data_IF_054738049384
#
_entry.id   IF_054738049384
#
_cell.length_a   1.000
_cell.length_b   1.000
_cell.length_c   1.000
_cell.angle_alpha   90.00
_cell.angle_beta   90.00
_cell.angle_gamma   90.00
#
_symmetry.space_group_name_H-M   'P 1'
#
loop_
_entity.id
_entity.type
_entity.pdbx_description
1 polymer ?
#
# COMPACT_ATOMS: atom_id res chain seq x y z
N UNK A 1 2.69 22.58 1.24
CA UNK A 1 2.48 21.34 0.18
C UNK A 1 1.34 21.06 -0.11
N UNK A 2 0.95 20.73 -1.53
CA UNK A 2 -0.44 20.21 -1.39
C UNK A 2 -0.38 19.15 -1.79
N UNK A 3 -0.67 18.03 -0.73
CA UNK A 3 -0.83 16.97 -1.23
C UNK A 3 -2.26 16.52 -2.19
N UNK A 4 -2.16 15.90 -3.53
CA UNK A 4 -3.45 15.61 -3.99
C UNK A 4 -4.74 14.88 -3.50
N UNK A 5 -5.68 15.91 -2.63
CA UNK A 5 -6.92 15.37 -2.78
C UNK A 5 -7.72 14.47 -3.05
N UNK A 6 -7.93 13.40 -3.12
CA UNK A 6 -8.63 12.98 -4.32
C UNK A 6 -10.07 12.39 -3.18
N UNK A 7 -11.12 13.13 -3.63
CA UNK A 7 -12.56 12.28 -2.96
C UNK A 7 -13.37 11.65 -3.80
N UNK A 8 -13.02 10.81 -3.58
CA UNK A 8 -14.15 9.14 -3.81
C UNK A 8 -15.45 9.82 -3.16
N UNK A 9 -16.39 9.79 -4.01
CA UNK A 9 -18.08 9.96 -3.37
C UNK A 9 -18.52 8.54 -4.25
N UNK A 10 -19.19 7.89 -3.16
CA UNK A 10 -20.16 6.65 -3.47
C UNK A 10 -21.36 6.57 -2.86
N UNK A 11 -22.60 7.01 -3.52
CA UNK A 11 -23.59 7.45 -2.63
C UNK A 11 -23.54 8.60 -1.77
N UNK A 12 -24.31 8.73 -0.76
CA UNK A 12 -24.20 9.37 -0.01
C UNK A 12 -22.59 9.48 0.97
N UNK A 13 -21.80 8.73 0.97
CA UNK A 13 -20.63 8.40 1.96
C UNK A 13 -19.40 9.14 1.40
N UNK A 14 -19.18 10.07 2.20
CA UNK A 14 -17.85 10.81 1.59
C UNK A 14 -16.80 10.78 2.68
N UNK A 15 -16.02 9.78 2.03
CA UNK A 15 -14.41 9.04 2.30
C UNK A 15 -13.47 10.28 1.79
N UNK A 16 -12.48 9.95 2.73
CA UNK A 16 -11.30 10.89 2.59
C UNK A 16 -10.19 9.68 2.59
N UNK A 17 -9.44 9.98 1.34
CA UNK A 17 -8.45 9.48 1.38
C UNK A 17 -6.77 10.41 0.84
N UNK A 18 -6.03 10.58 1.32
CA UNK A 18 -4.93 11.12 0.26
C UNK A 18 -3.83 10.25 0.39
N UNK A 19 -3.16 10.98 -1.21
CA UNK A 19 -1.98 9.93 -1.47
C UNK A 19 -1.04 11.08 -2.22
N UNK A 20 0.11 10.92 -1.84
CA UNK A 20 1.22 11.26 -2.73
C UNK A 20 2.36 10.34 -3.16
N UNK A 21 2.86 10.41 -4.35
CA UNK A 21 4.12 9.56 -4.51
C UNK A 21 5.39 9.95 -3.75
N UNK A 22 6.32 9.43 -3.19
CA UNK A 22 7.41 9.85 -2.31
C UNK A 22 8.29 10.64 -3.09
N UNK A 23 8.26 10.56 -4.11
CA UNK A 23 9.48 11.73 -4.99
C UNK A 23 8.69 13.31 -4.85
N UNK A 24 7.70 13.28 -5.35
CA UNK A 24 6.77 14.34 -4.75
C UNK A 24 7.49 15.07 -3.51
N UNK A 25 7.06 14.47 -2.32
CA UNK A 25 7.80 14.71 -1.27
C UNK A 25 9.23 14.85 -0.70
N UNK A 26 10.31 14.43 -2.07
CA UNK A 26 11.52 14.85 -2.04
C UNK A 26 12.17 13.74 -1.78
N UNK A 27 11.67 12.28 -0.92
CA UNK A 27 12.18 11.21 -0.47
C UNK A 27 12.74 10.55 -1.60
N UNK A 28 14.07 10.17 -1.52
CA UNK A 28 14.43 9.38 -2.48
C UNK A 28 13.97 7.56 -2.56
N UNK A 29 13.91 7.25 -3.50
CA UNK A 29 13.80 5.80 -3.41
C UNK A 29 14.72 4.98 -4.52
N UNK A 30 15.06 3.49 -4.14
CA UNK A 30 16.01 2.99 -5.23
C UNK A 30 15.65 1.54 -5.34
N UNK A 31 15.31 0.83 -4.34
CA UNK A 31 14.77 -0.27 -4.55
C UNK A 31 14.43 -0.78 -3.34
N UNK A 32 13.46 -1.57 -3.22
CA UNK A 32 13.42 -2.99 -2.24
C UNK A 32 14.09 -2.82 -0.71
N UNK A 33 15.25 -3.02 -0.55
CA UNK A 33 16.54 -2.65 -0.01
C UNK A 33 16.23 -1.01 0.96
N UNK A 34 15.36 -0.47 0.11
CA UNK A 34 15.16 0.81 1.18
C UNK A 34 13.65 0.93 1.78
N UNK A 35 13.30 -0.19 1.76
CA UNK A 35 11.86 0.17 2.44
C UNK A 35 12.10 0.44 3.78
N UNK A 36 12.98 -0.01 5.03
CA UNK A 36 13.24 0.09 6.22
C UNK A 36 13.18 1.82 6.61
N UNK A 37 13.65 2.35 5.44
CA UNK A 37 14.01 3.49 5.36
C UNK A 37 12.77 4.80 5.26
N UNK A 38 12.32 3.89 4.00
CA UNK A 38 10.89 4.76 3.45
C UNK A 38 9.81 4.58 4.63
N UNK A 39 9.80 3.53 5.77
CA UNK A 39 8.82 3.64 6.39
C UNK A 39 9.45 4.07 7.88
N UNK A 40 10.45 4.80 7.86
CA UNK A 40 10.99 4.93 9.19
C UNK A 40 10.85 6.55 9.15
N UNK A 41 10.80 6.99 7.69
CA UNK A 41 10.67 8.08 7.49
C UNK A 41 9.14 9.03 7.75
N UNK A 42 8.33 8.22 6.98
CA UNK A 42 7.00 8.32 7.13
C UNK A 42 6.41 8.09 8.28
N UNK A 43 6.84 7.03 9.11
CA UNK A 43 6.52 6.78 10.92
C UNK A 43 6.92 8.24 11.45
N UNK A 44 7.90 9.13 11.23
CA UNK A 44 8.60 10.23 11.88
C UNK A 44 7.40 11.08 11.45
N UNK A 45 6.75 11.07 9.99
CA UNK A 45 6.34 11.71 9.55
C UNK A 45 4.41 12.21 9.86
N UNK A 46 4.11 10.85 10.71
CA UNK A 46 3.62 10.34 11.38
C UNK A 46 2.61 11.35 12.42
N UNK A 47 3.17 12.28 12.96
CA UNK A 47 3.50 13.29 13.89
C UNK A 47 2.27 14.39 13.89
N UNK A 48 1.09 14.42 13.86
CA UNK A 48 -0.36 14.99 13.63
C UNK A 48 -1.42 14.33 12.87
N UNK A 49 -1.23 13.20 12.44
CA UNK A 49 -2.48 12.04 11.83
C UNK A 49 -3.43 12.27 13.48
N UNK A 50 -4.79 12.27 12.68
CA UNK A 50 -6.35 12.07 13.31
C UNK A 50 -5.94 10.52 13.77
N UNK A 51 -5.97 10.01 14.80
CA UNK A 51 -6.22 8.65 15.34
C UNK A 51 -7.04 7.77 14.79
N UNK A 52 -8.35 8.56 13.76
CA UNK A 52 -8.91 7.41 13.35
C UNK A 52 -8.54 7.26 12.10
N UNK A 53 -7.52 7.74 11.53
CA UNK A 53 -7.09 7.28 10.32
C UNK A 53 -5.98 6.58 9.81
N UNK A 54 -5.90 5.47 8.80
CA UNK A 54 -4.49 4.45 8.84
C UNK A 54 -3.65 4.92 7.66
N UNK A 55 -2.38 4.87 7.99
CA UNK A 55 -1.43 5.46 6.42
C UNK A 55 -0.81 4.08 6.45
N UNK A 56 -0.46 4.18 5.04
CA UNK A 56 0.12 3.35 4.54
C UNK A 56 1.26 3.57 3.21
N UNK A 57 2.24 2.69 3.14
CA UNK A 57 3.18 2.90 2.22
C UNK A 57 2.65 1.89 0.70
N UNK A 58 2.09 2.15 -0.08
CA UNK A 58 2.64 1.27 -1.46
C UNK A 58 3.06 0.95 -2.34
N UNK A 59 4.18 -0.48 -2.41
CA UNK A 59 4.91 -0.14 -3.38
C UNK A 59 4.62 -0.78 -4.58
N UNK A 60 4.14 -0.20 -5.85
CA UNK A 60 4.61 -0.85 -6.71
C UNK A 60 5.31 -2.24 -7.05
N UNK A 61 5.32 -3.25 -7.28
CA UNK A 61 6.34 -4.59 -7.71
C UNK A 61 5.74 -4.84 -9.09
N UNK A 62 6.54 -5.28 -10.18
CA UNK A 62 6.52 -5.75 -11.35
C UNK A 62 5.40 -6.80 -11.49
N UNK A 63 5.02 -6.49 -12.54
CA UNK A 63 3.59 -7.59 -13.33
C UNK A 63 3.98 -9.42 -13.25
N UNK A 64 2.95 -9.66 -12.77
CA UNK A 64 3.05 -10.95 -13.00
C UNK A 64 1.45 -11.69 -14.03
N UNK A 65 2.20 -13.05 -14.26
CA UNK A 65 1.32 -13.82 -15.16
C UNK A 65 0.05 -14.52 -15.02
N UNK A 66 0.46 -14.99 -13.85
CA UNK A 66 -0.15 -15.33 -12.36
C UNK A 66 -0.34 -14.42 -11.34
N UNK A 67 -1.55 -14.66 -10.11
CA UNK A 67 -1.38 -14.18 -9.01
C UNK A 67 -0.23 -15.25 -7.72
N UNK A 68 0.17 -14.20 -6.96
CA UNK A 68 1.05 -15.11 -6.18
C UNK A 68 0.04 -16.15 -5.19
N UNK A 69 0.26 -17.04 -4.76
CA UNK A 69 -0.01 -17.81 -4.11
C UNK A 69 -0.26 -18.10 -2.43
N UNK A 70 1.91 -17.87 -2.14
CA UNK A 70 2.31 -17.60 -1.17
C UNK A 70 3.00 -16.11 -1.10
N UNK A 71 3.26 -15.66 0.14
CA UNK A 71 4.21 -14.04 -0.01
C UNK A 71 5.36 -15.00 -0.32
N UNK A 72 6.01 -14.13 -1.35
CA UNK A 72 7.25 -14.37 -1.73
C UNK A 72 8.06 -13.47 -1.07
N UNK A 73 9.52 -14.46 -0.67
CA UNK A 73 10.57 -13.74 -0.03
C UNK A 73 11.00 -12.29 -0.62
N UNK A 74 11.64 -11.31 0.33
CA UNK A 74 11.55 -9.69 0.00
C UNK A 74 12.74 -9.58 -0.67
N UNK A 75 13.66 -10.49 -0.63
CA UNK A 75 15.07 -10.75 -1.49
C UNK A 75 14.80 -10.77 -3.19
N UNK A 76 13.50 -11.46 -3.45
CA UNK A 76 12.49 -11.44 -4.48
C UNK A 76 12.21 -10.92 -5.04
N UNK A 77 11.79 -9.98 -4.42
CA UNK A 77 11.05 -8.72 -4.78
C UNK A 77 11.32 -7.73 -5.73
N UNK A 78 10.84 -7.65 -6.98
CA UNK A 78 11.01 -6.52 -7.45
C UNK A 78 10.00 -5.51 -7.91
N UNK A 79 11.24 -4.04 -7.49
CA UNK A 79 10.25 -2.83 -7.88
C UNK A 79 9.66 -2.57 -8.82
N UNK A 80 8.63 -2.00 -9.54
CA UNK A 80 8.26 -1.17 -10.37
C UNK A 80 9.26 -0.27 -11.13
N UNK A 81 10.42 -0.06 -11.85
CA UNK A 81 11.49 0.94 -12.28
C UNK A 81 10.31 2.04 -12.54
N UNK A 82 9.11 2.42 -13.26
CA UNK A 82 8.58 3.01 -13.71
C UNK A 82 7.20 3.73 -12.95
N UNK A 83 7.05 3.38 -11.49
CA UNK A 83 6.18 3.82 -10.88
C UNK A 83 6.57 3.83 -9.33
N UNK A 84 6.85 5.03 -9.17
CA UNK A 84 7.41 5.20 -7.77
C UNK A 84 6.09 5.29 -6.58
N UNK A 85 7.14 4.85 -5.34
CA UNK A 85 6.38 4.43 -4.15
C UNK A 85 5.15 5.55 -3.69
N UNK A 86 3.98 4.98 -3.20
CA UNK A 86 3.06 5.77 -2.98
C UNK A 86 2.65 5.91 -1.33
N UNK A 87 2.59 6.75 -0.70
CA UNK A 87 2.21 7.12 0.69
C UNK A 87 0.61 7.61 0.78
N UNK A 88 -0.19 6.75 1.39
CA UNK A 88 -1.68 6.63 1.27
C UNK A 88 -2.26 6.71 2.78
N UNK A 89 -3.15 8.40 3.24
CA UNK A 89 -4.09 8.49 4.21
C UNK A 89 -5.05 8.07 3.68
N UNK A 90 -5.66 7.43 4.58
CA UNK A 90 -7.44 6.51 4.93
C UNK A 90 -7.73 6.99 5.79
N UNK A 91 -8.95 7.90 5.65
CA UNK A 91 -10.07 7.45 6.78
C UNK A 91 -10.40 6.14 7.31
N UNK A 92 -10.94 5.77 8.45
CA UNK A 92 -11.68 4.42 9.11
C UNK A 92 -12.60 3.81 7.65
N UNK A 93 -13.89 4.85 7.41
CA UNK A 93 -14.63 4.50 6.89
C UNK A 93 -14.21 3.82 5.46
N UNK A 94 -13.01 4.71 4.46
CA UNK A 94 -12.41 3.86 3.57
C UNK A 94 -12.52 2.28 3.37
N UNK A 95 -12.77 1.75 4.29
CA UNK A 95 -12.81 0.14 4.49
C UNK A 95 -14.05 -0.57 4.39
N UNK A 96 -15.47 0.12 4.39
CA UNK A 96 -16.29 -0.21 4.64
C UNK A 96 -17.16 -0.24 3.37
N UNK A 97 -16.38 -0.02 2.20
CA UNK A 97 -16.56 -0.01 0.49
C UNK A 97 -17.31 -1.69 0.49
N UNK A 98 -18.26 -1.81 -0.50
CA UNK A 98 -18.61 -3.29 -0.63
C UNK A 98 -17.17 -3.43 -1.65
N UNK A 99 -17.03 -5.27 -1.71
CA UNK A 99 -16.43 -6.00 -2.68
C UNK A 99 -16.51 -5.35 -4.18
N UNK A 100 -15.61 -5.26 -4.55
CA UNK A 100 -15.52 -4.39 -6.10
C UNK A 100 -15.52 -5.43 -6.85
N UNK A 101 -15.56 -5.78 -8.18
CA UNK A 101 -15.40 -6.81 -9.35
C UNK A 101 -13.93 -6.99 -9.66
N UNK A 102 -13.44 -6.82 -8.94
CA UNK A 102 -11.32 -6.72 -8.88
C UNK A 102 -11.44 -8.40 -8.40
N UNK A 103 -10.60 -9.24 -9.53
CA UNK A 103 -9.70 -10.43 -8.85
C UNK A 103 -8.57 -10.09 -8.35
N UNK A 104 -8.90 -10.34 -6.72
CA UNK A 104 -7.55 -9.95 -5.44
C UNK A 104 -7.40 -10.86 -5.05
N UNK A 105 -6.38 -10.85 -4.85
CA UNK A 105 -5.24 -11.94 -3.97
C UNK A 105 -4.78 -11.22 -2.85
N UNK A 106 -4.75 -11.50 -1.63
CA UNK A 106 -3.97 -10.58 -0.71
C UNK A 106 -2.95 -11.41 0.02
N UNK A 107 -2.07 -11.22 0.21
CA UNK A 107 -1.11 -12.39 1.38
C UNK A 107 -0.62 -11.39 2.69
N UNK A 108 -0.93 -12.38 4.02
CA UNK A 108 0.14 -11.32 4.60
C UNK A 108 1.34 -11.71 5.14
N UNK A 109 2.20 -10.99 5.15
CA UNK A 109 3.15 -11.82 5.96
C UNK A 109 3.21 -11.78 7.44
N UNK A 110 3.71 -12.61 7.48
CA UNK A 110 3.83 -13.21 9.62
C UNK A 110 4.34 -12.23 10.28
N UNK A 111 5.76 -12.23 9.74
CA UNK A 111 6.44 -10.94 10.26
C UNK A 111 7.05 -9.53 9.54
N UNK A 112 7.46 -9.17 9.90
CA UNK A 112 8.67 -7.41 9.07
C UNK A 112 9.45 -8.04 8.84
N UNK A 113 10.03 -8.59 7.69
CA UNK A 113 11.46 -8.40 7.74
C UNK A 113 12.33 -7.76 7.94
N UNK A 114 11.98 -6.38 8.63
CA UNK A 114 13.33 -5.22 8.66
C UNK A 114 13.22 -5.08 10.03
N UNK A 115 12.70 -6.03 11.23
CA UNK A 115 13.39 -6.00 12.34
C UNK A 115 11.87 -5.57 13.06
N UNK A 116 12.34 -5.98 14.83
CA UNK A 116 11.38 -5.92 15.88
C UNK A 116 10.74 -4.72 16.34
N UNK A 117 11.28 -3.61 16.27
CA UNK A 117 10.85 -2.15 16.23
C UNK A 117 9.43 -2.01 15.56
N UNK A 118 8.96 -2.79 14.71
CA UNK A 118 7.64 -2.26 13.97
C UNK A 118 6.57 -2.98 14.32
N UNK A 119 6.49 -3.20 15.81
CA UNK A 119 4.85 -3.77 16.06
C UNK A 119 3.89 -3.24 15.33
N UNK A 120 4.30 -1.53 14.82
CA UNK A 120 3.16 -0.82 14.57
C UNK A 120 2.85 -1.32 12.78
N UNK A 121 3.83 -2.23 12.59
CA UNK A 121 3.57 -2.85 10.89
C UNK A 121 2.97 -3.84 10.67
N UNK A 122 1.87 -3.79 9.26
CA UNK A 122 1.46 -5.02 8.79
C UNK A 122 2.05 -4.85 7.40
N UNK A 123 2.78 -5.85 7.02
CA UNK A 123 2.46 -6.30 5.61
C UNK A 123 1.96 -6.95 4.92
N UNK A 124 1.38 -6.20 3.42
CA UNK A 124 0.99 -7.25 2.73
C UNK A 124 1.08 -7.76 1.43
N UNK A 125 1.26 -8.22 0.82
CA UNK A 125 1.72 -8.37 -0.76
C UNK A 125 -0.03 -8.05 -1.62
N UNK A 126 -0.78 -7.56 -2.49
CA UNK A 126 -2.14 -7.88 -2.93
C UNK A 126 -1.45 -7.61 -4.76
N UNK A 127 -2.06 -9.10 -5.26
CA UNK A 127 -1.87 -9.07 -6.85
C UNK A 127 -3.35 -9.00 -7.01
N UNK A 128 -3.98 -7.90 -7.96
CA UNK A 128 -5.25 -7.35 -8.80
C UNK A 128 -4.86 -7.42 -10.54
N UNK A 129 -6.10 -7.66 -10.61
CA UNK A 129 -6.81 -7.34 -11.84
C UNK A 129 -8.15 -6.77 -11.88
N UNK A 130 -8.55 -5.60 -12.93
CA UNK A 130 -10.31 -5.43 -13.09
C UNK A 130 -10.70 -6.41 -14.06
N UNK A 131 -12.14 -6.00 -14.29
CA UNK A 131 -12.65 -6.77 -15.21
C UNK A 131 -12.51 -6.64 -16.58
N UNK A 132 -11.65 -5.57 -16.84
CA UNK A 132 -11.46 -5.61 -17.88
C UNK A 132 -9.85 -5.77 -18.08
N UNK A 133 -9.00 -5.96 -17.70
CA UNK A 133 -7.44 -6.52 -17.61
C UNK A 133 -8.14 -8.16 -17.85
N UNK A 134 -8.86 -8.58 -16.74
CA UNK A 134 -8.97 -10.00 -16.64
C UNK A 134 -9.64 -10.32 -18.11
N UNK A 135 -10.47 -9.60 -18.99
CA UNK A 135 -11.23 -9.81 -20.32
C UNK A 135 -10.00 -9.61 -21.41
N UNK A 136 -8.54 -8.84 -20.81
CA UNK A 136 -7.70 -8.93 -21.96
C UNK A 136 -6.78 -9.41 -22.04
N UNK A 137 -6.77 -10.88 -21.00
CA UNK A 137 -6.02 -11.29 -20.43
C UNK A 137 -4.31 -10.59 -20.11
N UNK A 138 -4.83 -8.88 -19.46
CA UNK A 138 -3.68 -8.44 -18.77
C UNK A 138 -2.99 -9.40 -17.61
N UNK A 139 -1.62 -8.76 -17.62
CA UNK A 139 -1.21 -9.58 -16.10
C UNK A 139 -1.66 -8.98 -14.69
N UNK A 140 -1.24 -9.09 -13.86
CA UNK A 140 -2.02 -9.08 -12.55
C UNK A 140 -0.77 -7.87 -12.31
N UNK A 141 -1.50 -7.03 -11.78
CA UNK A 141 -0.61 -5.90 -11.03
C UNK A 141 -0.38 -6.30 -9.60
N UNK A 142 0.62 -6.11 -9.05
CA UNK A 142 1.19 -6.25 -7.42
C UNK A 142 1.56 -5.05 -6.72
N UNK A 143 1.53 -5.09 -5.82
CA UNK A 143 1.57 -4.27 -4.78
C UNK A 143 1.72 -4.81 -3.45
N UNK A 144 2.70 -4.44 -2.80
CA UNK A 144 3.53 -4.35 -1.45
C UNK A 144 3.21 -3.00 -0.61
N UNK A 145 2.15 -3.95 -0.03
CA UNK A 145 1.04 -2.14 1.14
C UNK A 145 2.16 -2.83 2.43
N UNK A 146 2.21 -1.57 3.33
CA UNK A 146 3.19 -1.28 4.57
C UNK A 146 2.08 -0.53 4.98
N UNK A 147 1.13 -0.81 6.23
CA UNK A 147 0.11 -0.54 6.64
C UNK A 147 0.95 0.30 7.70
N UNK A 148 0.74 1.17 8.85
CA UNK A 148 1.25 2.18 9.77
C UNK A 148 0.20 1.77 10.60
N UNK A 149 0.78 1.63 11.98
CA UNK A 149 -0.83 1.72 13.10
C UNK A 149 -0.43 1.09 14.07
N UNK A 150 -0.78 1.95 15.40
CA UNK A 150 -1.04 1.13 16.82
C UNK A 150 -1.55 0.51 17.11
N UNK A 151 -1.15 -0.92 17.67
CA UNK A 151 -2.32 -2.47 17.49
C UNK A 151 -3.53 -1.88 17.83
N UNK A 152 -4.45 -2.29 17.11
CA UNK A 152 -5.74 -2.67 17.14
C UNK A 152 -5.75 -3.72 18.19
N UNK A 153 -6.20 -2.84 19.21
CA UNK A 153 -6.38 -4.35 20.28
C UNK A 153 -7.68 -4.67 19.79
N UNK A 154 -7.84 -5.98 19.83
CA UNK A 154 -8.83 -6.96 19.49
C UNK A 154 -9.85 -6.94 21.04
#
# INVERSE_FOLDING_TARGET
MSVAKKRLRDGDLEFYFDSCHIDEVGIQWLAIRDVPRLVARVLRAQVGIDPGMRLAVAIPLEESVEPYCTPPSFDSLEADEFEPPSVYLFDARHFQLPNDDTERVRLRYSGNPWGADSESVSVELVSWRDSRGRSLDWPYSNTLWIWMGSKQKV
#
